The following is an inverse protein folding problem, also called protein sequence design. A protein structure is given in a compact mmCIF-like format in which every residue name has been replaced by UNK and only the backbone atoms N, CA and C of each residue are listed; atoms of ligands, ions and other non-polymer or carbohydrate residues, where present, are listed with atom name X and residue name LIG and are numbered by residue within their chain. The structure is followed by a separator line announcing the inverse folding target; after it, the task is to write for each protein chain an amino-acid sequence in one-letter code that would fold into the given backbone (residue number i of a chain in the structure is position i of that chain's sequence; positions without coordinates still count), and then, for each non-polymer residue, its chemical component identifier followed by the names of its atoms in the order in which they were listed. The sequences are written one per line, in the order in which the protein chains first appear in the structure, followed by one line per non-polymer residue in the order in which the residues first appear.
data_IF_114299083562
#
_entry.id   IF_114299083562
#
_cell.length_a   1.000
_cell.length_b   1.000
_cell.length_c   1.000
_cell.angle_alpha   90.00
_cell.angle_beta   90.00
_cell.angle_gamma   90.00
#
_symmetry.space_group_name_H-M   'P 1'
#
loop_
_entity.id
_entity.type
_entity.pdbx_description
1 polymer ?
#
# COMPACT_ATOMS: atom_id res chain seq x y z
N UNK A 1 -2.75 -63.69 -4.57
CA UNK A 1 -2.28 -63.95 -5.85
C UNK A 1 -2.95 -62.83 -6.36
N UNK A 2 -1.97 -61.75 -7.03
CA UNK A 2 -2.34 -60.29 -7.49
C UNK A 2 -3.47 -60.22 -8.40
N UNK A 3 -3.45 -59.04 -8.39
CA UNK A 3 -3.83 -58.12 -9.84
C UNK A 3 -4.33 -56.85 -9.53
N UNK A 4 -3.40 -55.68 -9.60
CA UNK A 4 -3.41 -54.22 -9.72
C UNK A 4 -4.26 -54.22 -11.16
N UNK A 5 -5.72 -53.10 -10.82
CA UNK A 5 -5.56 -52.32 -12.36
C UNK A 5 -5.60 -50.77 -11.81
N UNK A 6 -4.98 -50.10 -12.04
CA UNK A 6 -4.95 -48.52 -12.32
C UNK A 6 -6.52 -48.01 -12.56
N UNK A 7 -6.61 -46.70 -12.23
CA UNK A 7 -7.85 -46.20 -12.94
C UNK A 7 -7.30 -44.32 -12.49
N UNK A 8 -6.42 -44.09 -13.22
CA UNK A 8 -6.25 -42.35 -13.59
C UNK A 8 -7.36 -41.71 -14.13
N UNK A 9 -7.66 -40.57 -13.68
CA UNK A 9 -8.93 -40.09 -14.16
C UNK A 9 -8.72 -38.36 -13.84
N UNK A 10 -8.20 -37.45 -14.52
CA UNK A 10 -8.49 -36.13 -14.86
C UNK A 10 -8.23 -35.06 -13.72
N UNK A 11 -6.87 -34.37 -13.78
CA UNK A 11 -7.19 -33.07 -13.68
C UNK A 11 -7.94 -32.40 -14.51
N UNK A 12 -8.87 -31.71 -13.47
CA UNK A 12 -9.76 -30.57 -13.95
C UNK A 12 -8.77 -29.39 -13.57
N UNK A 13 -8.00 -28.85 -14.43
CA UNK A 13 -7.44 -27.52 -14.16
C UNK A 13 -8.63 -26.82 -14.06
N UNK A 14 -9.15 -25.95 -12.85
CA UNK A 14 -9.97 -25.18 -12.70
C UNK A 14 -8.94 -23.44 -13.32
N UNK A 15 -9.46 -23.47 -14.66
CA UNK A 15 -9.10 -22.22 -14.89
C UNK A 15 -10.08 -21.20 -14.60
N UNK A 16 -10.00 -20.38 -13.09
CA UNK A 16 -10.28 -19.41 -12.56
C UNK A 16 -9.55 -17.88 -13.96
N UNK A 17 -10.44 -17.68 -14.57
CA UNK A 17 -9.82 -16.20 -15.19
C UNK A 17 -9.97 -15.24 -13.67
N UNK A 18 -8.93 -14.69 -13.15
CA UNK A 18 -9.21 -13.88 -11.58
C UNK A 18 -9.11 -12.75 -12.99
N UNK A 19 -10.49 -12.42 -12.72
CA UNK A 19 -10.86 -11.12 -13.48
C UNK A 19 -10.11 -9.83 -12.45
N UNK A 20 -8.78 -9.46 -12.41
CA UNK A 20 -8.16 -8.70 -11.98
C UNK A 20 -8.82 -7.18 -11.94
N UNK A 21 -9.73 -7.70 -10.71
CA UNK A 21 -10.66 -5.92 -10.59
C UNK A 21 -9.70 -5.64 -9.75
N UNK A 22 -9.68 -4.45 -10.07
CA UNK A 22 -8.68 -3.25 -9.57
C UNK A 22 -9.73 -3.00 -8.47
N UNK A 23 -9.32 -3.04 -6.94
CA UNK A 23 -10.31 -2.75 -5.55
C UNK A 23 -10.80 -1.16 -5.77
N UNK A 24 -11.88 -1.50 -5.66
CA UNK A 24 -12.97 -0.21 -5.36
C UNK A 24 -12.23 0.63 -4.88
N UNK A 25 -12.02 2.13 -5.82
CA UNK A 25 -11.40 3.55 -5.62
C UNK A 25 -12.28 3.81 -4.64
N UNK A 26 -11.23 4.12 -3.34
CA UNK A 26 -11.46 5.00 -2.06
C UNK A 26 -12.02 6.35 -2.57
N UNK A 27 -13.32 6.84 -2.00
CA UNK A 27 -13.24 8.38 -2.43
C UNK A 27 -12.40 9.21 -1.25
N UNK A 28 -11.94 10.04 -1.76
CA UNK A 28 -10.77 11.32 -1.20
C UNK A 28 -11.18 12.54 -1.76
N UNK A 29 -12.11 12.58 -1.80
CA UNK A 29 -12.79 14.02 -2.21
C UNK A 29 -13.17 14.83 -0.59
N UNK A 30 -12.58 16.13 -0.69
CA UNK A 30 -12.51 16.74 0.57
C UNK A 30 -11.29 16.71 1.49
N UNK A 31 -10.27 15.36 1.17
CA UNK A 31 -9.32 15.51 1.67
C UNK A 31 -8.05 16.11 1.09
N UNK A 32 -6.97 16.50 1.74
CA UNK A 32 -5.59 16.91 0.92
C UNK A 32 -4.67 15.73 1.21
N UNK A 33 -3.57 15.58 -0.04
CA UNK A 33 -2.91 14.75 -0.34
C UNK A 33 -1.66 15.24 -0.08
N UNK A 34 -0.60 14.41 0.60
CA UNK A 34 0.91 14.62 0.36
C UNK A 34 1.35 13.50 -0.24
N UNK A 35 2.14 13.51 -0.89
CA UNK A 35 2.73 12.22 -2.01
C UNK A 35 4.79 12.48 -2.80
N UNK A 36 4.94 11.46 -2.80
CA UNK A 36 6.68 11.44 -3.26
C UNK A 36 6.47 10.06 -3.90
N UNK A 37 7.65 9.83 -5.09
CA UNK A 37 8.00 8.54 -5.59
C UNK A 37 9.31 8.15 -4.85
N UNK A 38 9.15 6.74 -4.28
CA UNK A 38 9.85 5.79 -3.52
C UNK A 38 11.08 4.96 -3.95
N UNK A 39 11.94 5.03 -3.83
CA UNK A 39 12.35 3.51 -4.05
C UNK A 39 12.16 2.83 -3.26
N UNK A 40 11.23 1.26 -4.10
CA UNK A 40 11.02 0.06 -3.22
C UNK A 40 11.41 -0.35 -1.69
N UNK A 41 12.89 -0.03 -1.73
CA UNK A 41 13.60 -0.17 -0.10
C UNK A 41 13.46 1.05 0.45
N UNK A 42 12.79 2.02 0.29
CA UNK A 42 12.54 3.16 1.16
C UNK A 42 10.84 2.99 1.26
N UNK A 43 10.36 2.45 1.12
CA UNK A 43 8.73 2.48 1.38
C UNK A 43 8.73 1.88 2.99
N UNK A 44 9.17 0.75 3.37
CA UNK A 44 9.29 0.15 4.42
C UNK A 44 9.64 1.35 5.54
N UNK A 45 10.82 1.54 5.86
CA UNK A 45 11.50 2.55 6.83
C UNK A 45 10.43 3.88 7.10
N UNK A 46 10.01 4.47 5.42
CA UNK A 46 9.12 5.46 5.76
C UNK A 46 8.17 5.50 6.21
N UNK A 47 7.25 4.13 6.01
CA UNK A 47 5.80 3.77 6.69
C UNK A 47 5.99 3.75 8.09
N UNK A 48 7.34 2.62 8.66
CA UNK A 48 7.38 2.70 10.07
C UNK A 48 7.80 4.03 10.89
N UNK A 49 8.52 4.64 10.38
CA UNK A 49 8.55 6.10 10.53
C UNK A 49 7.37 7.01 10.42
N UNK A 50 6.68 6.96 9.91
CA UNK A 50 5.24 7.71 9.74
C UNK A 50 4.03 7.00 10.83
N UNK A 51 4.39 5.45 11.08
CA UNK A 51 3.96 5.17 12.23
C UNK A 51 3.91 5.13 13.43
N UNK A 52 5.22 5.85 14.23
CA UNK A 52 6.20 5.89 15.08
C UNK A 52 5.56 7.29 15.57
N UNK A 53 5.19 8.21 14.02
CA UNK A 53 5.65 9.79 14.61
C UNK A 53 4.11 10.51 14.45
N UNK A 54 2.95 9.93 13.81
CA UNK A 54 1.28 9.70 14.43
C UNK A 54 0.53 8.37 14.54
N UNK A 55 0.07 8.73 15.97
CA UNK A 55 -0.95 7.34 16.12
C UNK A 55 -1.84 7.00 15.15
N UNK A 56 -1.22 5.80 14.16
CA UNK A 56 -2.10 5.59 13.47
C UNK A 56 -2.39 4.02 13.83
N UNK A 57 -3.71 3.63 12.93
CA UNK A 57 -3.57 1.71 13.16
C UNK A 57 -3.45 1.09 12.11
N UNK A 58 -2.54 2.08 11.37
CA UNK A 58 -1.62 1.40 10.14
C UNK A 58 -0.13 0.47 10.20
N UNK A 59 -0.60 -0.63 9.88
CA UNK A 59 0.64 -1.68 10.12
C UNK A 59 1.75 -1.62 8.93
N UNK A 60 2.39 -1.30 9.53
CA UNK A 60 4.08 -0.95 8.36
C UNK A 60 4.08 -1.60 7.41
N UNK A 61 4.29 -3.24 8.09
CA UNK A 61 4.90 -4.40 7.55
C UNK A 61 4.48 -4.72 6.58
N UNK A 62 3.10 -5.02 7.24
CA UNK A 62 1.40 -5.33 5.83
C UNK A 62 0.88 -4.57 4.77
N UNK A 63 1.51 -3.39 5.39
CA UNK A 63 0.87 -2.39 4.29
C UNK A 63 2.38 -2.62 2.95
N UNK A 64 3.60 -2.29 3.65
CA UNK A 64 4.62 -2.52 2.76
C UNK A 64 5.04 -3.91 1.91
N UNK A 65 4.07 -5.21 2.75
CA UNK A 65 3.58 -6.38 1.76
C UNK A 65 2.72 -6.12 1.16
N UNK A 66 2.02 -5.20 1.39
CA UNK A 66 0.83 -5.33 0.24
C UNK A 66 1.09 -3.98 -1.09
N UNK A 67 1.90 -3.66 -1.07
CA UNK A 67 2.80 -2.60 -1.76
C UNK A 67 3.38 -2.94 -2.63
N UNK A 68 4.21 -3.80 -2.37
CA UNK A 68 5.42 -4.61 -2.92
C UNK A 68 4.61 -6.02 -3.97
N UNK A 69 3.40 -6.70 -3.72
CA UNK A 69 2.36 -7.50 -4.18
C UNK A 69 2.14 -6.39 -5.59
N UNK A 70 1.64 -5.72 -5.54
CA UNK A 70 0.94 -4.92 -6.65
C UNK A 70 1.80 -5.19 -8.00
N UNK A 71 0.74 -5.64 -8.54
CA UNK A 71 1.66 -5.73 -9.87
C UNK A 71 1.98 -3.99 -10.83
N UNK A 72 3.08 -4.21 -11.81
CA UNK A 72 3.43 -2.70 -12.19
C UNK A 72 2.03 -2.07 -13.02
N UNK A 73 2.35 -1.25 -13.26
CA UNK A 73 1.13 -0.38 -13.99
C UNK A 73 -0.17 -0.80 -13.54
N UNK A 74 -0.26 -0.39 -11.90
CA UNK A 74 -1.23 -0.62 -11.02
C UNK A 74 -1.24 0.26 -10.05
N UNK A 75 -2.45 0.44 -9.43
CA UNK A 75 -2.66 1.04 -8.62
C UNK A 75 -3.01 0.03 -7.07
N UNK A 76 -2.74 0.00 -6.14
CA UNK A 76 -3.45 -0.30 -4.50
C UNK A 76 -4.23 0.95 -3.94
N UNK A 77 -4.89 0.94 -3.00
CA UNK A 77 -5.71 2.04 -2.04
C UNK A 77 -5.93 1.50 -0.47
N UNK A 78 -6.06 1.31 0.13
CA UNK A 78 -5.67 1.40 1.82
C UNK A 78 -6.50 2.53 2.47
N UNK A 79 -7.44 2.32 3.66
CA UNK A 79 -7.66 3.30 4.55
C UNK A 79 -7.21 2.91 5.92
N UNK A 80 -6.75 3.83 6.91
CA UNK A 80 -6.93 3.55 7.93
C UNK A 80 -7.06 5.12 8.56
N UNK A 81 -6.79 5.36 10.08
CA UNK A 81 -7.18 6.38 10.77
C UNK A 81 -5.65 6.43 11.78
N UNK A 82 -5.58 8.13 11.53
CA UNK A 82 -4.39 8.63 12.04
C UNK A 82 -5.34 9.73 13.54
N UNK A 83 -4.84 9.57 14.30
CA UNK A 83 -5.33 10.66 15.76
C UNK A 83 -3.85 11.89 15.59
N UNK A 84 -4.67 13.27 15.52
CA UNK A 84 -4.34 14.59 15.39
C UNK A 84 -4.83 15.65 16.27
N UNK A 85 -3.98 15.92 16.95
CA UNK A 85 -4.73 16.77 18.44
C UNK A 85 -6.14 16.05 19.20
N UNK A 86 -5.71 14.77 19.44
CA UNK A 86 -6.95 14.33 19.90
C UNK A 86 -7.90 13.70 19.14
N UNK A 87 -8.43 13.98 17.93
CA UNK A 87 -9.06 13.76 17.02
C UNK A 87 -8.83 12.73 15.89
N UNK A 88 -9.51 12.12 15.56
CA UNK A 88 -9.62 10.57 15.00
C UNK A 88 -9.81 11.12 13.53
N UNK A 89 -8.94 11.09 13.03
CA UNK A 89 -8.70 11.68 11.31
C UNK A 89 -8.42 10.51 10.39
N UNK A 90 -9.06 10.84 9.20
CA UNK A 90 -8.97 9.64 7.88
C UNK A 90 -7.63 9.63 7.16
N UNK A 91 -7.46 8.84 6.94
CA UNK A 91 -6.08 8.41 6.54
C UNK A 91 -6.06 7.48 5.23
N UNK A 92 -5.67 7.66 4.20
CA UNK A 92 -6.17 6.84 2.93
C UNK A 92 -5.02 7.01 2.17
N UNK A 93 -4.17 5.83 2.09
CA UNK A 93 -2.98 5.42 1.38
C UNK A 93 -3.05 4.82 0.35
N UNK A 94 -3.03 5.57 -0.71
CA UNK A 94 -2.40 5.26 -1.96
C UNK A 94 -1.21 4.99 -2.82
N UNK A 95 -1.09 4.04 -3.59
CA UNK A 95 0.21 3.74 -4.34
C UNK A 95 -0.22 2.93 -5.87
N UNK A 96 0.75 3.77 -6.40
CA UNK A 96 0.66 3.71 -7.97
C UNK A 96 2.30 2.79 -8.31
N UNK A 97 2.26 1.75 -8.60
CA UNK A 97 3.47 1.10 -8.91
C UNK A 97 3.84 1.39 -10.14
N UNK A 98 4.65 2.53 -10.64
CA UNK A 98 4.91 2.73 -12.08
C UNK A 98 6.31 1.71 -12.49
N UNK A 99 6.91 1.29 -12.02
CA UNK A 99 7.88 0.31 -11.95
C UNK A 99 8.24 -0.83 -10.83
N UNK A 100 8.75 -1.77 -10.86
CA UNK A 100 8.85 -3.38 -9.75
C UNK A 100 9.64 -2.33 -8.43
N UNK A 101 10.35 -1.35 -8.67
CA UNK A 101 11.18 -1.09 -7.75
C UNK A 101 11.28 0.50 -7.05
N UNK A 102 10.24 1.09 -8.26
CA UNK A 102 10.09 2.70 -8.01
C UNK A 102 8.81 2.87 -7.71
N UNK A 103 7.81 2.58 -6.78
CA UNK A 103 6.59 3.09 -6.52
C UNK A 103 6.17 4.30 -6.02
N UNK A 104 5.03 5.07 -6.43
CA UNK A 104 4.63 6.62 -5.95
C UNK A 104 3.47 5.84 -4.73
N UNK A 105 3.70 6.89 -3.64
CA UNK A 105 2.82 6.99 -2.87
C UNK A 105 2.15 8.16 -2.44
N UNK A 106 0.33 8.19 -2.50
CA UNK A 106 0.05 9.44 -1.91
C UNK A 106 -1.16 9.01 -0.64
N UNK A 107 -0.58 9.89 0.39
CA UNK A 107 -1.22 10.14 1.45
C UNK A 107 -2.38 11.04 1.65
N UNK A 108 -3.49 10.91 1.66
CA UNK A 108 -4.83 11.52 1.86
C UNK A 108 -5.55 11.87 3.23
N UNK A 109 -5.67 12.89 3.49
CA UNK A 109 -5.96 13.33 4.69
C UNK A 109 -6.13 14.47 5.15
N UNK A 110 -6.50 15.05 6.47
CA UNK A 110 -7.07 16.61 6.52
C UNK A 110 -6.22 17.06 6.50
N UNK A 111 -6.44 18.82 6.15
CA UNK A 111 -5.26 19.82 5.76
C UNK A 111 -4.02 19.42 6.57
N UNK A 112 -3.89 19.49 8.06
CA UNK A 112 -3.17 19.43 8.73
C UNK A 112 -2.08 18.46 9.27
N UNK A 113 -2.99 17.35 9.13
CA UNK A 113 -2.20 16.20 8.88
C UNK A 113 -0.86 15.70 7.67
N UNK A 114 -2.29 16.05 6.53
CA UNK A 114 -1.46 16.13 4.80
C UNK A 114 -0.16 17.05 4.88
N UNK A 115 0.12 18.40 5.83
CA UNK A 115 1.19 19.29 5.52
C UNK A 115 2.18 18.53 6.95
N UNK A 116 1.79 17.91 7.67
CA UNK A 116 2.54 17.14 8.72
C UNK A 116 3.57 15.53 7.90
N UNK A 117 2.47 15.15 7.20
CA UNK A 117 2.88 13.76 6.46
C UNK A 117 3.84 14.41 4.79
N UNK A 118 3.92 15.74 4.65
CA UNK A 118 4.79 16.07 3.47
C UNK A 118 5.86 16.25 4.13
N UNK A 119 5.65 17.09 5.19
CA UNK A 119 7.18 17.64 5.98
C UNK A 119 7.94 16.42 6.65
N UNK A 120 7.16 15.22 6.83
CA UNK A 120 8.29 14.01 6.69
C UNK A 120 8.32 12.85 5.49
N UNK A 121 7.85 13.39 4.82
CA UNK A 121 7.90 12.78 3.24
C UNK A 121 9.73 13.60 2.75
N UNK A 122 9.82 14.68 3.20
CA UNK A 122 10.65 15.49 2.31
C UNK A 122 11.98 15.38 3.92
N UNK A 123 11.46 15.70 4.83
CA UNK A 123 13.02 15.38 5.83
C UNK A 123 13.56 13.46 5.59
N UNK A 124 12.52 12.49 5.43
CA UNK A 124 13.23 11.13 4.97
C UNK A 124 13.45 11.16 3.59
N UNK A 125 13.42 11.85 2.51
CA UNK A 125 14.14 12.21 1.25
C UNK A 125 15.57 13.35 1.19
N UNK A 126 15.64 13.68 2.36
CA UNK A 126 17.08 14.47 2.66
C UNK A 126 17.59 13.59 3.04
N UNK A 127 17.11 12.64 4.22
CA UNK A 127 17.95 11.64 4.67
C UNK A 127 18.67 10.58 3.84
N UNK A 128 17.81 10.02 3.13
CA UNK A 128 18.25 9.29 2.61
C UNK A 128 19.28 9.93 0.80
N UNK A 129 19.19 10.68 0.62
CA UNK A 129 20.05 11.39 -0.25
C UNK A 129 18.98 11.58 -1.67
N UNK A 130 17.60 11.52 -1.71
CA UNK A 130 16.96 11.79 -2.99
C UNK A 130 16.80 13.12 -3.11
#
# INVERSE_FOLDING_TARGET
MRKIIAALAFLLFASGVACSASAPKIDVSGLSEASMSFDQDGVGPFLHELSGSVSTNLDADALKESIDALPVETMGNWEFSATLNGKRERLVVVAFKDDVDAPDLAFYTSPELAAKIQQQLESFAQAQGW
#
